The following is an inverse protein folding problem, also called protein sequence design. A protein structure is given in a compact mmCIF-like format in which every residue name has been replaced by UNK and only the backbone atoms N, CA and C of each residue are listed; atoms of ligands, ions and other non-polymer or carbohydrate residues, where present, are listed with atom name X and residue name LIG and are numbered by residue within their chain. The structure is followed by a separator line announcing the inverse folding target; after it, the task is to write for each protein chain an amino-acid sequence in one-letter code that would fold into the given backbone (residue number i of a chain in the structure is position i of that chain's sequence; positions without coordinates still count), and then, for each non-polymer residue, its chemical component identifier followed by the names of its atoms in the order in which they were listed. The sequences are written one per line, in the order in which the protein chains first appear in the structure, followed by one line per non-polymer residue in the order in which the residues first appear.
data_IF_741982437728
#
_entry.id   IF_741982437728
#
_cell.length_a   1.000
_cell.length_b   1.000
_cell.length_c   1.000
_cell.angle_alpha   90.00
_cell.angle_beta   90.00
_cell.angle_gamma   90.00
#
_symmetry.space_group_name_H-M   'P 1'
#
loop_
_entity.id
_entity.type
_entity.pdbx_description
1 polymer ?
#
# COMPACT_ATOMS: atom_id res chain seq x y z
N UNK A 1 -19.30 -45.36 48.69
CA UNK A 1 -18.66 -45.58 49.73
C UNK A 1 -16.95 -44.52 50.07
N UNK A 2 -17.79 -43.49 50.46
CA UNK A 2 -16.92 -43.22 52.12
C UNK A 2 -15.48 -42.73 52.07
N UNK A 3 -16.05 -41.58 52.29
CA UNK A 3 -15.43 -41.10 53.52
C UNK A 3 -14.26 -40.78 53.64
N UNK A 4 -13.30 -39.63 54.15
CA UNK A 4 -13.16 -38.30 55.05
C UNK A 4 -12.26 -38.07 54.96
N UNK A 5 -12.60 -36.28 55.60
CA UNK A 5 -12.12 -35.62 56.49
C UNK A 5 -10.87 -35.65 57.05
N UNK A 6 -10.21 -34.27 57.20
CA UNK A 6 -10.05 -33.53 58.09
C UNK A 6 -8.73 -32.87 58.18
N UNK A 7 -8.96 -31.08 58.02
CA UNK A 7 -8.72 -30.27 59.07
C UNK A 7 -7.27 -29.71 59.20
N UNK A 8 -7.03 -28.50 58.87
CA UNK A 8 -6.48 -27.27 60.02
C UNK A 8 -4.88 -27.01 60.39
N UNK A 9 -4.19 -26.39 59.72
CA UNK A 9 -3.76 -26.02 61.18
C UNK A 9 -2.84 -24.88 60.48
N UNK A 10 -3.62 -23.34 60.91
CA UNK A 10 -2.98 -21.86 61.14
C UNK A 10 -1.37 -22.31 61.78
N UNK A 11 -0.70 -21.52 61.14
CA UNK A 11 0.68 -20.77 62.19
C UNK A 11 0.68 -19.36 61.38
N UNK A 12 0.66 -17.86 62.46
CA UNK A 12 0.79 -16.96 61.97
C UNK A 12 2.26 -16.77 62.38
N UNK A 13 2.94 -15.66 61.60
CA UNK A 13 4.28 -15.39 61.53
C UNK A 13 4.33 -14.24 61.17
N UNK A 14 4.23 -12.82 61.80
CA UNK A 14 4.61 -11.72 62.11
C UNK A 14 5.28 -11.03 60.91
N UNK A 15 4.77 -9.95 60.89
CA UNK A 15 5.48 -8.70 59.96
C UNK A 15 7.36 -8.62 59.81
N UNK A 16 7.20 -7.57 59.22
CA UNK A 16 8.91 -6.65 59.21
C UNK A 16 8.37 -5.73 58.23
N UNK A 17 7.85 -4.62 58.16
CA UNK A 17 7.78 -3.18 57.53
C UNK A 17 9.03 -2.95 56.98
N UNK A 18 9.02 -2.68 56.26
CA UNK A 18 10.71 -1.98 55.37
C UNK A 18 9.68 -0.91 54.93
N UNK A 19 9.73 0.26 55.07
CA UNK A 19 9.50 1.95 54.88
C UNK A 19 10.60 2.36 54.39
N UNK A 20 10.06 2.28 52.88
CA UNK A 20 10.81 3.42 51.81
C UNK A 20 10.17 4.45 51.61
N UNK A 21 10.57 6.00 52.15
CA UNK A 21 10.20 6.96 52.20
C UNK A 21 9.91 7.81 50.92
N UNK A 22 9.64 7.95 50.79
CA UNK A 22 8.83 9.26 49.86
C UNK A 22 8.55 10.55 50.00
N UNK A 23 10.29 11.15 49.69
CA UNK A 23 10.27 12.72 49.99
C UNK A 23 9.23 13.32 49.15
N UNK A 24 8.64 13.89 49.33
CA UNK A 24 7.46 14.87 48.98
C UNK A 24 8.09 16.07 49.14
N UNK A 25 8.62 16.62 48.32
CA UNK A 25 8.94 18.24 47.80
C UNK A 25 7.98 18.97 47.57
N UNK A 26 7.20 19.65 48.35
CA UNK A 26 6.40 20.35 47.80
C UNK A 26 6.53 22.08 47.64
N UNK A 27 6.32 22.36 46.49
CA UNK A 27 6.24 23.72 45.93
C UNK A 27 5.63 23.75 44.97
N UNK A 28 4.46 24.83 45.93
CA UNK A 28 3.42 25.61 44.92
C UNK A 28 4.13 26.67 43.95
N UNK A 29 3.88 26.61 42.74
CA UNK A 29 3.62 27.64 41.56
C UNK A 29 3.18 27.34 40.68
N UNK A 30 1.87 28.05 40.69
CA UNK A 30 1.44 28.49 39.33
C UNK A 30 1.29 27.75 38.35
N UNK A 31 -0.31 27.19 37.64
CA UNK A 31 -0.45 27.03 36.71
C UNK A 31 0.12 27.31 35.13
N UNK A 32 0.83 27.00 34.39
CA UNK A 32 1.15 27.12 32.87
C UNK A 32 0.90 26.29 32.17
N UNK A 33 -0.38 26.56 31.45
CA UNK A 33 -0.27 25.42 30.59
C UNK A 33 1.13 24.89 29.97
N UNK A 34 1.08 23.87 30.09
CA UNK A 34 2.49 22.90 29.46
C UNK A 34 1.97 22.96 28.22
N UNK A 35 2.87 23.87 27.03
CA UNK A 35 3.66 23.90 25.82
C UNK A 35 3.62 22.70 25.35
N UNK A 36 3.14 21.91 24.54
CA UNK A 36 3.56 21.03 24.58
C UNK A 36 4.04 21.45 23.00
N UNK A 37 5.06 21.59 23.03
CA UNK A 37 6.04 21.69 21.91
C UNK A 37 6.64 20.39 21.24
N UNK A 38 5.78 20.42 20.21
CA UNK A 38 6.41 18.80 19.42
C UNK A 38 7.82 19.51 19.23
N UNK A 39 9.07 18.34 19.97
CA UNK A 39 10.31 18.60 19.33
C UNK A 39 10.32 17.56 18.03
N UNK A 40 10.22 18.45 17.04
CA UNK A 40 10.27 17.94 15.64
C UNK A 40 11.66 16.03 16.11
N UNK A 41 11.04 15.57 15.57
CA UNK A 41 12.00 13.99 15.48
C UNK A 41 13.10 14.23 14.36
N UNK A 42 14.23 13.91 15.11
CA UNK A 42 15.53 14.83 14.36
C UNK A 42 15.53 13.51 13.28
N UNK A 43 14.90 12.52 13.20
CA UNK A 43 15.32 11.27 12.76
C UNK A 43 13.88 10.53 12.16
N UNK A 44 13.29 10.26 10.80
CA UNK A 44 12.71 9.77 10.45
C UNK A 44 12.91 8.53 9.84
N UNK A 45 12.36 7.50 9.55
CA UNK A 45 12.45 6.14 9.09
C UNK A 45 11.33 6.06 7.04
N UNK A 46 11.40 6.05 6.21
CA UNK A 46 10.43 5.92 5.42
C UNK A 46 10.41 4.47 4.61
N UNK A 47 10.08 3.86 4.73
CA UNK A 47 9.85 2.65 3.68
C UNK A 47 9.22 2.84 2.13
N UNK A 48 9.90 2.39 1.12
CA UNK A 48 9.66 2.66 0.01
C UNK A 48 9.63 1.48 -1.27
N UNK A 49 8.93 1.32 -1.91
CA UNK A 49 9.30 0.17 -2.95
C UNK A 49 10.55 -0.03 -3.45
N UNK A 50 11.52 -0.90 -3.66
CA UNK A 50 12.71 -1.03 -4.24
C UNK A 50 13.01 0.32 -5.77
N UNK A 51 11.92 0.49 -6.73
CA UNK A 51 12.54 1.21 -7.94
C UNK A 51 12.27 2.40 -7.52
N UNK A 52 11.55 2.39 -6.10
CA UNK A 52 11.49 4.20 -5.80
C UNK A 52 12.45 4.54 -4.83
N UNK A 53 13.38 3.20 -4.59
CA UNK A 53 14.40 4.14 -3.43
C UNK A 53 15.36 5.50 -4.08
N UNK A 54 15.65 5.66 -5.30
CA UNK A 54 17.09 6.36 -5.79
C UNK A 54 16.06 7.47 -5.14
N UNK A 55 14.48 8.09 -5.70
CA UNK A 55 14.14 9.29 -6.01
C UNK A 55 13.78 9.55 -4.47
N UNK A 56 13.63 8.65 -3.15
CA UNK A 56 13.28 8.68 -2.35
C UNK A 56 14.32 9.31 -1.51
N UNK A 57 15.55 9.05 -1.76
CA UNK A 57 16.94 9.16 -1.12
C UNK A 57 17.38 10.41 -2.14
N UNK A 58 17.01 11.30 -2.92
CA UNK A 58 17.04 12.53 -3.63
C UNK A 58 16.29 13.56 -2.43
N UNK A 59 14.78 12.85 -2.60
CA UNK A 59 13.70 13.48 -1.40
C UNK A 59 14.02 13.71 0.02
N UNK A 60 14.74 12.62 0.25
CA UNK A 60 15.17 12.46 1.93
C UNK A 60 16.25 13.98 1.91
N UNK A 61 17.20 13.78 1.02
CA UNK A 61 18.30 15.05 1.14
C UNK A 61 17.74 16.19 1.08
N UNK A 62 17.11 16.38 0.08
CA UNK A 62 16.04 18.36 -0.05
C UNK A 62 15.32 18.45 1.28
N UNK A 63 14.59 16.99 1.62
CA UNK A 63 13.81 17.55 2.96
C UNK A 63 14.63 17.69 4.28
N UNK A 64 16.05 16.96 4.35
CA UNK A 64 17.20 17.32 5.28
C UNK A 64 17.66 18.47 5.02
N UNK A 65 18.13 19.21 4.29
CA UNK A 65 18.34 20.64 3.77
C UNK A 65 16.87 21.78 4.14
N UNK A 66 16.07 21.53 4.24
CA UNK A 66 15.15 22.40 4.16
C UNK A 66 14.53 22.08 6.30
N UNK A 67 14.57 21.15 6.31
CA UNK A 67 13.58 20.67 7.96
C UNK A 67 14.85 20.66 8.81
N UNK A 68 16.28 19.91 8.35
CA UNK A 68 16.97 19.37 9.36
C UNK A 68 16.85 18.18 10.28
N UNK A 69 15.63 17.44 9.48
CA UNK A 69 15.38 16.12 9.66
C UNK A 69 15.73 15.34 8.96
N UNK A 70 16.67 14.01 9.26
CA UNK A 70 17.32 13.23 8.81
C UNK A 70 15.75 11.97 7.94
N UNK A 71 16.26 11.84 7.55
CA UNK A 71 15.22 10.49 6.76
C UNK A 71 16.29 9.21 6.40
N UNK A 72 15.99 8.14 6.62
CA UNK A 72 16.74 6.84 7.04
C UNK A 72 15.65 5.97 6.10
N UNK A 73 16.08 6.12 4.58
CA UNK A 73 15.40 5.35 3.91
C UNK A 73 15.58 3.61 4.15
N UNK A 74 14.34 2.83 4.09
CA UNK A 74 14.00 1.63 3.94
C UNK A 74 13.71 1.01 2.82
N UNK A 75 14.18 -0.18 1.94
CA UNK A 75 13.88 -0.43 0.62
C UNK A 75 13.15 -1.73 0.76
N UNK A 76 12.29 -2.53 0.21
CA UNK A 76 12.03 -3.59 0.02
C UNK A 76 10.52 -3.68 -0.83
N UNK A 77 10.21 -5.19 -0.98
CA UNK A 77 8.64 -5.54 -1.35
C UNK A 77 7.42 -4.30 -0.61
N UNK A 78 7.09 -3.60 -1.40
CA UNK A 78 5.72 -2.63 -0.68
C UNK A 78 4.66 -3.76 -0.12
N UNK A 79 4.35 -4.64 -1.23
CA UNK A 79 2.84 -5.49 0.13
C UNK A 79 3.99 -6.06 0.51
N UNK A 80 5.00 -6.87 0.96
CA UNK A 80 5.03 -7.80 2.00
C UNK A 80 5.41 -6.99 3.49
N UNK A 81 5.49 -5.53 3.09
CA UNK A 81 5.80 -3.95 3.76
C UNK A 81 4.28 -4.28 4.47
N UNK A 82 3.39 -3.99 3.65
CA UNK A 82 2.06 -3.79 4.42
C UNK A 82 1.63 -5.10 5.27
N UNK A 83 1.55 -5.98 4.59
CA UNK A 83 0.94 -7.18 5.71
C UNK A 83 1.94 -7.39 7.09
N UNK A 84 3.11 -6.69 7.28
CA UNK A 84 3.68 -6.68 8.41
C UNK A 84 3.23 -5.80 9.42
N UNK A 85 2.65 -4.33 8.79
CA UNK A 85 2.81 -3.37 9.18
C UNK A 85 2.18 -3.29 10.65
N UNK A 86 0.60 -3.89 10.93
CA UNK A 86 0.08 -4.44 12.02
C UNK A 86 0.90 -4.94 12.84
N UNK A 87 1.68 -6.03 12.78
CA UNK A 87 2.87 -6.46 13.41
C UNK A 87 3.79 -5.63 14.04
N UNK A 88 4.34 -4.97 13.33
CA UNK A 88 5.50 -4.02 13.42
C UNK A 88 4.78 -2.65 14.15
N UNK A 89 4.20 -2.30 13.87
CA UNK A 89 3.47 -1.20 15.08
C UNK A 89 2.80 -1.20 16.38
N UNK A 90 2.98 -3.07 16.36
CA UNK A 90 2.55 -2.96 17.98
C UNK A 90 4.19 -3.40 18.37
N UNK A 91 4.80 -3.79 17.67
CA UNK A 91 6.34 -3.99 18.36
C UNK A 91 7.06 -2.88 18.10
N UNK A 92 6.68 -1.37 17.66
CA UNK A 92 7.46 -0.43 17.72
C UNK A 92 8.60 -0.46 16.71
N UNK A 93 8.32 -1.29 15.11
CA UNK A 93 9.08 -1.20 14.29
C UNK A 93 8.85 -1.01 12.84
N UNK A 94 7.92 -0.43 12.97
CA UNK A 94 7.30 0.37 11.65
C UNK A 94 8.30 1.53 11.18
N UNK A 95 7.94 1.80 10.14
CA UNK A 95 8.75 2.87 9.68
C UNK A 95 7.40 4.06 10.10
N UNK A 96 7.92 5.28 10.28
CA UNK A 96 7.35 6.63 10.35
C UNK A 96 6.65 6.92 9.17
N UNK A 97 7.01 6.88 7.88
CA UNK A 97 6.00 6.87 6.74
C UNK A 97 6.30 5.98 5.95
N UNK A 98 5.25 5.09 5.27
CA UNK A 98 5.42 4.30 3.84
C UNK A 98 4.89 4.39 3.12
N UNK A 99 5.64 3.66 1.64
CA UNK A 99 4.87 4.11 0.32
C UNK A 99 3.62 2.70 0.86
N UNK A 100 1.97 3.34 -0.11
CA UNK A 100 1.17 1.99 0.04
C UNK A 100 0.55 2.48 -1.30
N UNK A 101 -0.54 1.12 -1.71
CA UNK A 101 -1.09 1.70 -2.81
C UNK A 101 -2.52 2.43 -2.36
N UNK A 102 -3.03 3.52 -2.82
CA UNK A 102 -3.80 4.06 -2.51
C UNK A 102 -5.40 3.17 -1.64
N UNK A 103 -5.73 2.00 -2.84
CA UNK A 103 -6.84 1.12 -2.47
C UNK A 103 -6.64 0.37 -0.62
N UNK A 104 -5.20 0.18 0.12
CA UNK A 104 -4.75 0.30 0.97
C UNK A 104 -5.10 0.85 2.34
N UNK A 105 -5.08 2.22 1.91
CA UNK A 105 -5.30 3.53 2.91
C UNK A 105 -6.28 3.81 3.99
N UNK A 106 -7.05 3.72 3.05
CA UNK A 106 -8.17 3.95 3.73
C UNK A 106 -9.10 2.72 5.06
N UNK A 107 -8.76 1.53 4.66
CA UNK A 107 -8.93 0.30 5.41
C UNK A 107 -7.73 0.39 6.14
N UNK A 108 -6.32 0.65 5.96
CA UNK A 108 -5.67 0.79 7.14
C UNK A 108 -5.51 2.07 7.87
N UNK A 109 -5.83 3.32 7.66
CA UNK A 109 -6.53 4.03 8.50
C UNK A 109 -7.82 3.67 9.50
N UNK A 110 -8.65 3.52 8.96
CA UNK A 110 -9.93 3.23 9.90
C UNK A 110 -9.47 1.58 10.97
N UNK A 111 -8.38 0.88 10.61
CA UNK A 111 -8.20 0.06 11.39
C UNK A 111 -6.90 0.57 12.16
N UNK A 112 -6.65 1.67 12.57
CA UNK A 112 -5.72 2.44 13.38
C UNK A 112 -4.31 1.98 12.99
N UNK A 113 -3.96 1.43 11.91
CA UNK A 113 -2.67 1.40 11.50
C UNK A 113 -1.45 3.03 10.98
N UNK A 114 -2.57 3.66 10.51
CA UNK A 114 -1.97 5.25 9.92
C UNK A 114 -2.72 5.95 10.57
N UNK A 115 -2.08 6.96 10.94
CA UNK A 115 -2.50 8.29 11.32
C UNK A 115 -2.89 8.68 10.26
N UNK A 116 -3.92 10.03 10.99
CA UNK A 116 -4.89 11.02 10.25
C UNK A 116 -3.39 11.87 9.71
N UNK A 117 -3.74 12.63 8.38
CA UNK A 117 -2.62 13.51 8.09
C UNK A 117 -3.35 14.68 7.67
N UNK A 118 -3.10 15.96 7.61
CA UNK A 118 -3.03 17.54 7.08
C UNK A 118 -2.11 17.60 5.79
N UNK A 119 -2.77 17.59 4.47
CA UNK A 119 -2.03 17.76 3.79
C UNK A 119 -1.88 19.31 4.00
N UNK A 120 -0.59 19.91 3.57
CA UNK A 120 -0.28 21.14 3.88
C UNK A 120 -1.00 21.86 2.50
N UNK A 121 -1.06 23.22 3.12
CA UNK A 121 -1.79 23.99 1.98
C UNK A 121 -0.68 24.50 0.49
N UNK A 122 0.64 23.79 0.03
CA UNK A 122 1.77 23.65 -0.89
C UNK A 122 1.43 22.23 -1.49
N UNK A 123 0.52 21.47 -1.07
CA UNK A 123 0.42 20.03 -1.76
C UNK A 123 -0.33 20.59 -3.16
N UNK A 124 0.11 20.33 -3.74
CA UNK A 124 -0.80 20.51 -5.20
C UNK A 124 -1.30 19.17 -5.71
N UNK A 125 -2.21 18.64 -4.81
CA UNK A 125 -3.16 17.56 -4.73
C UNK A 125 -4.67 17.95 -5.41
N UNK A 126 -5.17 17.75 -6.43
CA UNK A 126 -6.35 17.66 -7.03
C UNK A 126 -7.37 16.70 -6.06
N UNK A 127 -8.56 17.30 -6.32
CA UNK A 127 -9.98 16.47 -5.10
C UNK A 127 -10.21 15.13 -5.51
N UNK A 128 -9.70 14.38 -6.96
CA UNK A 128 -9.94 13.31 -7.17
C UNK A 128 -8.63 12.59 -6.37
N UNK A 129 -7.17 13.11 -6.29
CA UNK A 129 -6.65 12.21 -6.10
C UNK A 129 -6.17 12.04 -4.71
N UNK A 130 -6.74 13.64 -4.13
CA UNK A 130 -6.99 13.62 -2.44
C UNK A 130 -8.30 12.55 -2.05
N UNK A 131 -9.22 12.18 -2.80
CA UNK A 131 -10.26 11.32 -2.32
C UNK A 131 -9.95 9.82 -2.24
N UNK A 132 -8.92 9.26 -3.10
CA UNK A 132 -8.24 8.23 -3.28
C UNK A 132 -7.39 7.52 -1.88
N UNK A 133 -7.16 9.04 -0.93
CA UNK A 133 -6.67 8.50 0.13
C UNK A 133 -7.35 9.19 1.20
N UNK A 134 -8.83 9.39 1.03
CA UNK A 134 -9.40 9.80 2.03
C UNK A 134 -10.24 8.42 2.42
N UNK A 135 -10.19 8.28 3.42
CA UNK A 135 -11.37 6.73 4.08
C UNK A 135 -12.66 6.76 4.20
N UNK A 136 -13.94 6.07 4.52
CA UNK A 136 -14.96 6.31 4.76
C UNK A 136 -15.37 7.28 5.90
N UNK A 137 -14.47 7.28 6.51
CA UNK A 137 -14.80 8.57 8.07
C UNK A 137 -14.52 9.70 7.72
N UNK A 138 -14.23 9.86 6.41
CA UNK A 138 -14.18 11.06 6.05
C UNK A 138 -12.78 11.61 6.36
N UNK A 139 -12.08 11.34 7.03
CA UNK A 139 -9.96 11.41 7.61
C UNK A 139 -9.33 11.11 5.99
N UNK A 140 -8.03 11.59 5.88
CA UNK A 140 -7.27 11.76 5.17
C UNK A 140 -6.30 10.75 5.98
N UNK A 141 -5.67 9.80 5.27
CA UNK A 141 -4.79 9.31 5.85
C UNK A 141 -3.43 8.96 5.03
N UNK A 142 -3.18 9.60 4.03
CA UNK A 142 -1.94 9.46 3.41
C UNK A 142 -1.71 10.80 2.00
N UNK A 143 -0.81 10.82 1.79
CA UNK A 143 -0.32 12.24 0.56
C UNK A 143 -0.40 11.58 -0.73
N UNK A 144 -0.80 12.05 -1.67
CA UNK A 144 -0.65 11.28 -2.92
C UNK A 144 0.74 11.42 -3.30
N UNK A 145 1.65 10.43 -3.53
CA UNK A 145 2.92 10.91 -4.30
C UNK A 145 3.20 10.42 -5.48
N UNK A 146 2.53 9.33 -6.21
CA UNK A 146 2.78 8.99 -7.58
C UNK A 146 1.35 8.27 -8.11
N UNK A 147 1.70 8.72 -9.25
CA UNK A 147 0.32 7.95 -9.78
C UNK A 147 1.11 7.10 -11.16
N UNK A 148 0.45 5.68 -11.31
CA UNK A 148 1.01 4.91 -12.20
C UNK A 148 -0.29 4.86 -13.19
N UNK A 149 0.26 4.15 -14.33
CA UNK A 149 -0.64 3.67 -15.22
C UNK A 149 -0.22 2.49 -16.07
N UNK A 150 -0.45 1.69 -16.62
CA UNK A 150 -0.57 0.45 -17.54
C UNK A 150 -0.26 1.41 -18.85
N UNK A 151 0.38 0.92 -19.68
CA UNK A 151 1.11 1.64 -21.00
C UNK A 151 1.58 0.73 -22.03
N UNK A 152 1.46 0.71 -23.10
CA UNK A 152 1.86 -0.03 -24.26
C UNK A 152 3.04 0.60 -24.95
N UNK A 153 4.63 0.59 -25.02
CA UNK A 153 5.38 0.52 -25.34
C UNK A 153 5.73 -0.21 -27.03
N UNK A 154 5.88 0.65 -27.76
CA UNK A 154 6.34 0.16 -29.17
C UNK A 154 7.90 0.55 -29.83
N UNK A 155 8.64 -0.38 -29.88
CA UNK A 155 9.66 -0.15 -30.98
C UNK A 155 9.81 0.04 -32.34
N UNK A 156 10.07 1.92 -32.34
CA UNK A 156 9.96 2.81 -33.31
C UNK A 156 10.90 2.13 -34.48
N UNK A 157 11.89 1.09 -33.69
CA UNK A 157 12.48 0.86 -35.38
C UNK A 157 12.18 -0.56 -36.10
N UNK A 158 11.13 -1.30 -35.46
CA UNK A 158 10.62 -2.30 -35.49
C UNK A 158 8.91 -1.82 -36.22
N UNK A 159 8.66 -1.18 -35.55
CA UNK A 159 7.05 -0.96 -35.86
C UNK A 159 6.95 0.76 -36.31
N UNK A 160 6.59 1.30 -37.33
CA UNK A 160 6.67 2.55 -37.92
C UNK A 160 6.05 3.51 -37.52
N UNK A 161 4.40 3.12 -36.68
CA UNK A 161 3.13 3.82 -36.43
C UNK A 161 2.65 2.94 -35.34
N UNK A 162 3.02 3.98 -34.22
CA UNK A 162 2.03 3.06 -33.18
C UNK A 162 0.72 2.60 -33.42
N UNK A 163 0.59 0.87 -33.07
CA UNK A 163 -0.79 0.58 -32.98
C UNK A 163 -1.67 1.09 -32.13
N UNK A 164 -3.15 1.71 -32.77
CA UNK A 164 -3.94 2.54 -32.01
C UNK A 164 -5.22 0.66 -31.73
N UNK A 165 -5.24 -0.15 -31.81
CA UNK A 165 -6.47 -0.83 -31.10
C UNK A 165 -5.35 -2.32 -31.16
N UNK A 166 -6.64 -3.03 -30.84
CA UNK A 166 -5.51 -4.71 -31.16
C UNK A 166 -5.87 -5.23 -32.15
N UNK A 167 -6.62 -4.89 -33.08
CA UNK A 167 -6.73 -5.19 -34.13
C UNK A 167 -5.19 -4.88 -35.15
N UNK A 168 -4.97 -3.91 -34.75
CA UNK A 168 -3.50 -3.45 -35.20
C UNK A 168 -2.51 -4.30 -34.75
N UNK A 169 -2.69 -4.62 -33.47
CA UNK A 169 -1.64 -5.43 -33.16
C UNK A 169 -1.68 -7.48 -33.45
N UNK A 170 -2.88 -7.64 -33.61
CA UNK A 170 -3.41 -8.71 -34.37
C UNK A 170 -2.61 -8.93 -35.79
N UNK A 171 -2.92 -7.82 -36.79
CA UNK A 171 -2.39 -7.73 -37.83
C UNK A 171 -0.93 -7.79 -38.03
N UNK A 172 -0.08 -7.00 -36.59
CA UNK A 172 1.64 -6.91 -36.76
C UNK A 172 1.87 -8.61 -36.74
N UNK A 173 1.27 -9.32 -35.46
CA UNK A 173 1.43 -10.37 -35.44
C UNK A 173 1.04 -11.86 -36.67
N UNK A 174 0.53 -11.33 -37.72
CA UNK A 174 0.23 -12.00 -38.79
C UNK A 174 1.85 -11.97 -39.84
N UNK A 175 2.56 -10.61 -39.39
CA UNK A 175 3.93 -10.58 -40.06
C UNK A 175 4.94 -11.08 -39.77
N UNK A 176 5.38 -12.51 -40.86
CA UNK A 176 6.25 -13.38 -40.48
C UNK A 176 7.88 -12.44 -39.97
N UNK A 177 8.09 -11.04 -40.05
CA UNK A 177 9.15 -10.70 -39.27
C UNK A 177 8.82 -11.01 -38.07
N UNK A 178 8.05 -10.76 -37.33
CA UNK A 178 7.98 -11.05 -35.89
C UNK A 178 7.83 -12.48 -35.61
N UNK A 179 7.54 -13.39 -36.12
CA UNK A 179 7.81 -15.13 -35.69
C UNK A 179 8.99 -14.97 -34.28
N UNK A 180 8.39 -15.57 -33.36
CA UNK A 180 9.40 -15.99 -32.48
C UNK A 180 10.24 -17.26 -32.25
N UNK A 181 11.56 -16.91 -32.68
CA UNK A 181 12.42 -17.69 -32.79
C UNK A 181 12.46 -19.06 -32.14
N UNK A 182 11.66 -19.01 -30.79
CA UNK A 182 12.18 -19.74 -29.96
C UNK A 182 10.82 -20.93 -30.00
N UNK A 183 9.74 -20.90 -30.85
CA UNK A 183 8.82 -21.50 -30.54
C UNK A 183 7.72 -21.34 -32.43
N UNK A 184 7.25 -22.29 -32.73
CA UNK A 184 6.73 -22.49 -34.21
C UNK A 184 5.95 -21.82 -34.24
N UNK A 185 4.93 -20.66 -34.72
CA UNK A 185 3.45 -20.44 -34.57
C UNK A 185 3.42 -19.78 -33.97
N UNK A 186 4.61 -18.72 -32.96
CA UNK A 186 4.45 -18.00 -31.98
C UNK A 186 4.65 -16.80 -32.95
N UNK A 187 4.74 -15.20 -32.40
CA UNK A 187 4.78 -14.18 -32.50
C UNK A 187 5.29 -13.09 -31.45
N UNK A 188 6.75 -12.60 -31.88
CA UNK A 188 6.86 -11.34 -30.65
C UNK A 188 6.41 -10.21 -31.17
N UNK A 189 5.18 -9.82 -31.99
CA UNK A 189 4.63 -8.95 -32.28
C UNK A 189 4.24 -8.10 -30.86
N UNK A 190 4.00 -8.86 -30.17
CA UNK A 190 2.98 -7.86 -29.11
C UNK A 190 3.84 -8.88 -27.36
N UNK A 191 4.00 -8.44 -26.79
CA UNK A 191 4.17 -9.07 -25.25
C UNK A 191 3.39 -8.95 -24.46
N UNK A 192 2.69 -9.36 -23.58
CA UNK A 192 2.50 -9.40 -22.38
C UNK A 192 1.70 -10.14 -21.08
N UNK A 193 2.00 -9.97 -19.89
CA UNK A 193 1.82 -10.89 -18.84
C UNK A 193 0.27 -11.30 -18.55
N UNK A 194 -1.07 -11.66 -19.41
CA UNK A 194 -1.93 -11.67 -18.98
C UNK A 194 -2.34 -13.10 -18.13
N UNK A 195 -1.27 -13.51 -17.62
CA UNK A 195 -1.63 -15.04 -16.49
C UNK A 195 -1.61 -13.78 -15.32
N UNK A 196 -0.88 -12.43 -14.97
CA UNK A 196 -1.23 -11.39 -14.38
C UNK A 196 -2.55 -10.92 -14.19
N UNK A 197 -3.41 -11.30 -13.14
CA UNK A 197 -4.65 -10.35 -13.21
C UNK A 197 -4.62 -8.64 -13.34
N UNK A 198 -3.92 -8.23 -12.62
CA UNK A 198 -3.64 -6.40 -12.35
C UNK A 198 -3.71 -6.06 -14.05
N UNK A 199 -2.73 -7.19 -15.09
CA UNK A 199 -2.29 -6.67 -16.69
C UNK A 199 -3.62 -7.50 -17.05
N UNK A 200 -4.37 -7.95 -16.90
CA UNK A 200 -5.56 -8.58 -18.03
C UNK A 200 -6.76 -7.73 -17.81
N UNK A 201 -7.02 -7.05 -16.27
CA UNK A 201 -8.41 -6.61 -15.82
C UNK A 201 -8.27 -6.11 -16.78
N UNK A 202 -7.85 -4.69 -17.79
CA UNK A 202 -8.34 -4.31 -18.38
C UNK A 202 -8.80 -4.72 -20.48
N UNK A 203 -8.75 -6.12 -20.16
CA UNK A 203 -9.49 -7.08 -20.85
C UNK A 203 -11.13 -7.20 -21.19
N UNK A 204 -10.94 -7.56 -19.68
CA UNK A 204 -12.19 -7.10 -19.09
C UNK A 204 -13.26 -6.45 -19.04
N UNK A 205 -12.43 -5.36 -18.31
CA UNK A 205 -13.31 -3.86 -18.48
C UNK A 205 -13.41 -3.24 -19.80
N UNK A 206 -12.77 -3.91 -20.58
CA UNK A 206 -12.72 -3.12 -22.04
C UNK A 206 -13.78 -3.52 -22.78
N UNK A 207 -14.27 -5.03 -22.21
CA UNK A 207 -15.45 -5.61 -22.90
C UNK A 207 -16.84 -5.93 -21.95
N UNK A 208 -17.04 -4.74 -20.75
CA UNK A 208 -17.99 -4.70 -20.09
C UNK A 208 -17.90 -5.63 -18.76
N UNK A 209 -16.27 -5.97 -18.33
CA UNK A 209 -16.71 -6.67 -17.38
C UNK A 209 -16.36 -5.98 -16.06
N UNK A 210 -16.51 -6.44 -14.39
CA UNK A 210 -15.83 -5.60 -13.35
C UNK A 210 -15.44 -6.47 -12.54
N UNK A 211 -15.02 -5.77 -11.65
CA UNK A 211 -15.03 -7.24 -9.98
C UNK A 211 -16.36 -6.79 -9.44
N UNK A 212 -16.49 -5.14 -9.17
CA UNK A 212 -17.43 -5.22 -8.23
C UNK A 212 -18.64 -4.13 -9.02
N UNK A 213 -19.10 -3.90 -8.73
CA UNK A 213 -20.44 -3.12 -9.71
C UNK A 213 -20.51 -1.63 -8.27
N UNK A 214 -21.03 -1.08 -9.78
CA UNK A 214 -20.97 0.61 -9.18
C UNK A 214 -19.60 0.97 -9.29
N UNK A 215 -19.03 0.95 -10.00
CA UNK A 215 -17.16 1.74 -10.30
C UNK A 215 -16.62 0.81 -8.89
N UNK A 216 -17.28 -0.29 -8.81
CA UNK A 216 -16.44 -1.15 -7.34
C UNK A 216 -16.92 -0.60 -5.94
N UNK A 217 -17.80 0.06 -5.72
CA UNK A 217 -18.69 0.80 -4.42
C UNK A 217 -19.57 -0.27 -4.20
N UNK A 218 -20.10 -1.34 -5.00
CA UNK A 218 -20.91 -2.18 -4.56
C UNK A 218 -20.27 -4.08 -4.59
N UNK A 219 -19.94 -4.38 -3.70
CA UNK A 219 -18.77 -5.19 -3.17
C UNK A 219 -20.03 -6.81 -3.32
N UNK A 220 -21.46 -6.69 -3.12
CA UNK A 220 -22.34 -7.91 -3.55
C UNK A 220 -22.66 -7.98 -5.18
N UNK A 221 -22.15 -6.95 -5.90
CA UNK A 221 -22.60 -7.01 -7.33
C UNK A 221 -21.16 -7.77 -7.75
N UNK A 222 -20.70 -8.84 -8.00
CA UNK A 222 -19.81 -9.57 -8.35
C UNK A 222 -19.70 -9.75 -10.16
N UNK A 223 -18.74 -9.09 -10.93
CA UNK A 223 -19.37 -9.54 -12.32
C UNK A 223 -17.74 -10.19 -13.00
N UNK A 224 -17.08 -10.76 -12.30
CA UNK A 224 -16.32 -11.76 -12.95
C UNK A 224 -16.56 -12.82 -13.42
N UNK A 225 -18.16 -13.43 -13.74
CA UNK A 225 -18.59 -13.86 -14.85
C UNK A 225 -19.54 -13.52 -15.19
N UNK A 226 -19.42 -12.20 -15.97
CA UNK A 226 -20.57 -11.91 -16.46
C UNK A 226 -19.82 -12.04 -18.05
N UNK A 227 -20.72 -11.65 -19.47
CA UNK A 227 -20.16 -12.18 -20.24
C UNK A 227 -19.33 -11.06 -20.84
N UNK A 228 -18.99 -9.94 -20.29
CA UNK A 228 -18.05 -9.22 -20.66
C UNK A 228 -16.78 -9.88 -20.06
N UNK A 229 -16.13 -10.00 -19.24
CA UNK A 229 -15.24 -10.80 -18.22
C UNK A 229 -15.32 -12.26 -18.80
N UNK A 230 -16.14 -12.63 -19.40
CA UNK A 230 -15.73 -14.42 -20.05
C UNK A 230 -15.08 -13.79 -21.15
N UNK A 231 -15.63 -12.87 -21.91
CA UNK A 231 -15.00 -12.20 -23.05
C UNK A 231 -13.68 -11.69 -23.51
N UNK A 232 -13.39 -10.87 -22.07
CA UNK A 232 -12.21 -10.80 -22.03
C UNK A 232 -10.78 -11.26 -21.79
N UNK A 233 -11.26 -12.46 -21.27
CA UNK A 233 -10.64 -13.57 -20.62
C UNK A 233 -10.47 -14.61 -22.13
N UNK A 234 -11.24 -14.47 -22.42
CA UNK A 234 -11.18 -16.03 -23.92
C UNK A 234 -10.51 -14.76 -24.74
N UNK A 235 -10.44 -13.35 -24.99
CA UNK A 235 -9.55 -12.72 -25.85
C UNK A 235 -8.23 -13.11 -25.35
N UNK A 236 -8.05 -13.07 -24.26
CA UNK A 236 -6.92 -13.19 -24.05
C UNK A 236 -5.80 -14.53 -24.08
N UNK A 237 -6.88 -15.04 -24.00
CA UNK A 237 -6.64 -17.04 -23.91
C UNK A 237 -6.23 -16.93 -25.59
N UNK A 238 -6.67 -16.12 -26.54
CA UNK A 238 -6.39 -16.24 -27.96
C UNK A 238 -4.80 -16.03 -28.45
N UNK A 239 -4.71 -15.00 -27.90
CA UNK A 239 -3.40 -14.45 -27.75
C UNK A 239 -1.89 -15.35 -27.20
N UNK A 240 -2.65 -16.51 -26.55
CA UNK A 240 -1.71 -17.96 -26.64
C UNK A 240 -1.47 -18.71 -27.16
N UNK A 241 -2.71 -18.17 -28.29
CA UNK A 241 -2.96 -20.09 -29.37
C UNK A 241 -2.07 -18.97 -30.75
N UNK A 242 -1.94 -18.14 -30.38
CA UNK A 242 -0.99 -16.93 -31.56
C UNK A 242 0.60 -17.03 -31.50
#
# INVERSE_FOLDING_TARGET
MSSKFMKSAAVLGTATLASLLLVACGSKTADKPADSGSSEAKEITLYVEDQYKAYAETVAKAYKEQSGTTVNIKSGDQMGGLDKLSLDNQSGKAPDVMMAPYDRVGSLGTDGQLSEVKLSDGAKTDDKTKSLVTAADGKVYGAPAVIESLVMYYNKDLVKEAPKTFADLENLAKDSKYAFAGEDGKTSAFLADWTNFYFAYGLLAGNGGYVFGQNGKDAKDIGLANDGSIAGINYAKSWYEK
#
